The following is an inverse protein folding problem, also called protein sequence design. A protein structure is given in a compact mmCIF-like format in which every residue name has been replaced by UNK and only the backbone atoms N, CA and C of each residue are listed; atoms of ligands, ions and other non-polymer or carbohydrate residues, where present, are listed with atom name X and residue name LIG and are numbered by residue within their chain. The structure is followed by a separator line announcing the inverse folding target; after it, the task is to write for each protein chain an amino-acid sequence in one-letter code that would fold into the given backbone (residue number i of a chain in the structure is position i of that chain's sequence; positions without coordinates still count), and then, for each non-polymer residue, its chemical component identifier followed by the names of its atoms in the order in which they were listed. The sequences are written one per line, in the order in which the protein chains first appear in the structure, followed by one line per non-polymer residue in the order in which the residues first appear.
data_IF_249107586567
#
_entry.id   IF_249107586567
#
_cell.length_a   1.000
_cell.length_b   1.000
_cell.length_c   1.000
_cell.angle_alpha   90.00
_cell.angle_beta   90.00
_cell.angle_gamma   90.00
#
_symmetry.space_group_name_H-M   'P 1'
#
loop_
_entity.id
_entity.type
_entity.pdbx_description
1 polymer ?
#
# COMPACT_ATOMS: atom_id res chain seq x y z
N UNK A 1 0.78 15.96 -14.28
CA UNK A 1 1.84 16.02 -13.42
C UNK A 1 2.64 14.19 -14.33
N UNK A 2 3.96 14.19 -14.61
CA UNK A 2 4.88 13.33 -14.91
C UNK A 2 4.57 12.36 -14.39
N UNK A 3 4.19 10.92 -14.88
CA UNK A 3 4.01 9.70 -14.83
C UNK A 3 5.84 9.81 -13.96
N UNK A 4 6.06 9.30 -13.12
CA UNK A 4 7.36 7.79 -13.12
C UNK A 4 7.08 7.12 -13.63
N UNK A 5 7.47 6.81 -14.37
CA UNK A 5 7.42 4.97 -15.10
C UNK A 5 8.47 4.22 -14.08
N UNK A 6 7.45 3.56 -13.35
CA UNK A 6 8.23 2.75 -12.59
C UNK A 6 8.60 1.41 -13.39
N UNK A 7 10.16 1.57 -14.00
CA UNK A 7 10.69 0.66 -14.40
C UNK A 7 10.99 -0.31 -13.48
N UNK A 8 10.54 -1.33 -14.26
CA UNK A 8 10.66 -3.13 -13.67
C UNK A 8 12.62 -3.32 -12.81
N UNK A 9 13.12 -2.63 -12.49
CA UNK A 9 14.40 -3.08 -11.70
C UNK A 9 13.66 -3.67 -10.59
N UNK A 10 12.98 -4.14 -10.18
CA UNK A 10 12.94 -4.69 -8.52
C UNK A 10 14.26 -5.68 -8.03
N UNK A 11 14.59 -4.93 -7.01
CA UNK A 11 15.75 -5.47 -6.31
C UNK A 11 15.74 -7.12 -6.25
N UNK A 12 17.08 -7.38 -6.23
CA UNK A 12 16.77 -8.99 -5.69
C UNK A 12 16.77 -10.01 -4.44
N UNK A 13 16.45 -8.65 -3.84
CA UNK A 13 16.03 -8.98 -2.40
C UNK A 13 14.66 -9.22 -1.75
N UNK A 14 13.42 -8.56 -3.13
CA UNK A 14 11.95 -9.05 -2.75
C UNK A 14 11.35 -10.55 -2.93
N UNK A 15 12.25 -11.22 -1.74
CA UNK A 15 11.87 -13.05 -2.14
C UNK A 15 10.77 -13.33 -0.62
N UNK A 16 10.17 -12.32 0.00
CA UNK A 16 9.76 -12.96 1.42
C UNK A 16 8.27 -12.27 0.75
N UNK A 17 7.53 -11.43 -0.01
CA UNK A 17 6.53 -11.92 -0.19
C UNK A 17 5.68 -12.67 -1.12
N UNK A 18 4.47 -12.31 -1.90
CA UNK A 18 4.13 -13.01 -2.89
C UNK A 18 4.56 -12.91 -4.16
N UNK A 19 5.30 -14.21 -4.57
CA UNK A 19 6.31 -14.13 -5.82
C UNK A 19 5.68 -13.43 -7.25
N UNK A 20 4.37 -13.16 -7.33
CA UNK A 20 3.52 -12.45 -8.36
C UNK A 20 3.59 -11.00 -7.83
N UNK A 21 3.21 -10.72 -7.03
CA UNK A 21 2.80 -9.19 -5.93
C UNK A 21 3.35 -7.75 -6.98
N UNK A 22 4.66 -7.99 -7.69
CA UNK A 22 5.20 -6.90 -8.46
C UNK A 22 4.74 -6.78 -9.87
N UNK A 23 3.56 -7.74 -10.31
CA UNK A 23 2.98 -8.28 -11.36
C UNK A 23 1.57 -7.16 -11.08
N UNK A 24 1.23 -6.90 -10.47
CA UNK A 24 -0.17 -6.01 -10.11
C UNK A 24 0.25 -4.88 -9.41
N UNK A 25 1.24 -4.11 -9.26
CA UNK A 25 1.92 -2.86 -8.57
C UNK A 25 1.36 -2.01 -10.02
N UNK A 26 1.34 -2.07 -11.43
CA UNK A 26 0.51 -1.09 -12.35
C UNK A 26 -0.78 -1.08 -12.29
N UNK A 27 -1.49 -1.50 -11.44
CA UNK A 27 -3.08 -2.16 -11.64
C UNK A 27 -3.43 -1.14 -10.65
N UNK A 28 -2.04 -0.71 -9.14
CA UNK A 28 -2.90 0.32 -8.23
C UNK A 28 -2.32 1.66 -8.37
N UNK A 29 -3.33 2.73 -8.12
CA UNK A 29 -3.36 3.91 -8.25
C UNK A 29 -2.49 4.39 -7.22
N UNK A 30 -2.62 3.68 -5.49
CA UNK A 30 -2.37 3.87 -4.36
C UNK A 30 -1.45 2.72 -3.95
N UNK A 31 -0.42 2.78 -3.53
CA UNK A 31 0.35 1.47 -2.66
C UNK A 31 0.99 2.18 -1.12
N UNK A 32 0.01 1.95 -0.62
CA UNK A 32 -0.13 2.43 1.05
C UNK A 32 0.67 1.37 1.98
N UNK A 33 1.82 2.26 2.74
CA UNK A 33 3.02 1.53 3.64
C UNK A 33 2.14 2.35 4.79
N UNK A 34 1.78 1.29 6.15
CA UNK A 34 2.05 2.01 7.13
C UNK A 34 2.99 1.29 7.77
N UNK A 35 3.49 2.52 8.74
CA UNK A 35 4.61 2.53 9.26
C UNK A 35 4.66 3.11 11.14
N UNK A 36 5.58 2.37 11.94
CA UNK A 36 5.58 2.56 12.93
C UNK A 36 7.02 2.35 13.39
N UNK A 37 7.61 3.27 14.18
CA UNK A 37 9.23 2.64 15.35
C UNK A 37 9.04 1.48 15.73
N UNK A 38 10.36 0.16 15.27
CA UNK A 38 10.31 -0.80 15.93
C UNK A 38 9.88 -1.41 17.25
N UNK A 39 10.37 -0.75 17.99
CA UNK A 39 10.01 -0.43 19.63
C UNK A 39 8.27 -0.74 19.60
N UNK A 40 7.63 0.54 18.90
CA UNK A 40 6.27 0.26 19.14
C UNK A 40 5.43 -0.95 18.01
N UNK A 41 5.99 -1.29 17.17
CA UNK A 41 5.69 -2.64 17.16
C UNK A 41 6.09 -3.87 17.86
N UNK A 42 6.99 -4.25 18.47
CA UNK A 42 7.29 -5.36 19.07
C UNK A 42 6.21 -4.82 20.75
N UNK A 43 6.01 -3.57 20.96
CA UNK A 43 4.85 -3.56 22.16
C UNK A 43 3.70 -4.34 22.13
N UNK A 44 3.32 -3.77 20.51
CA UNK A 44 1.75 -4.53 19.60
C UNK A 44 1.72 -5.68 19.57
N UNK A 45 3.02 -6.24 19.37
CA UNK A 45 3.35 -7.91 19.32
C UNK A 45 3.16 -8.30 20.61
N UNK A 46 3.52 -7.98 21.27
CA UNK A 46 3.66 -8.53 22.93
C UNK A 46 2.22 -8.98 23.51
N UNK A 47 1.06 -7.53 22.93
CA UNK A 47 -0.17 -7.43 23.91
C UNK A 47 -1.47 -7.93 22.85
N UNK A 48 -1.22 -8.19 21.84
CA UNK A 48 -2.15 -8.84 20.88
C UNK A 48 -2.61 -10.43 21.17
N UNK A 49 -3.53 -10.76 21.05
CA UNK A 49 -4.07 -11.99 21.83
C UNK A 49 -4.14 -13.19 20.12
N UNK A 50 -4.24 -12.51 19.01
CA UNK A 50 -5.10 -13.46 17.98
C UNK A 50 -4.10 -14.13 17.23
N UNK A 51 -2.53 -13.86 17.49
CA UNK A 51 -1.46 -14.16 16.79
C UNK A 51 0.01 -14.77 17.78
N UNK A 52 0.12 -15.83 17.52
CA UNK A 52 1.20 -16.44 18.27
C UNK A 52 2.83 -15.93 17.59
N UNK A 53 2.95 -15.42 17.02
CA UNK A 53 4.23 -14.91 16.72
C UNK A 53 4.84 -14.04 17.14
N UNK A 54 6.16 -13.70 17.30
CA UNK A 54 6.74 -12.85 18.29
C UNK A 54 6.34 -12.52 19.77
N UNK A 55 6.29 -14.10 20.13
CA UNK A 55 5.83 -13.78 21.77
C UNK A 55 7.35 -14.33 22.53
N UNK A 56 8.50 -15.19 21.53
CA UNK A 56 9.48 -15.68 22.01
C UNK A 56 10.32 -14.34 21.76
N UNK A 57 11.83 -14.54 22.47
CA UNK A 57 12.67 -13.82 22.16
C UNK A 57 13.76 -13.98 20.83
N UNK A 58 13.28 -15.07 20.17
CA UNK A 58 14.06 -16.05 18.97
C UNK A 58 12.98 -15.42 17.80
N UNK A 59 12.11 -15.23 18.15
CA UNK A 59 10.56 -14.31 17.08
C UNK A 59 11.27 -13.18 17.27
N UNK A 60 11.06 -12.29 18.15
CA UNK A 60 11.49 -10.49 18.24
C UNK A 60 12.86 -10.27 17.28
N UNK A 61 14.07 -11.25 18.15
CA UNK A 61 14.96 -10.81 17.20
C UNK A 61 14.84 -11.19 15.45
N UNK A 62 13.84 -12.65 14.88
CA UNK A 62 13.56 -12.24 13.95
C UNK A 62 12.57 -11.25 13.04
N UNK A 63 11.81 -10.66 13.83
CA UNK A 63 11.24 -9.79 13.60
C UNK A 63 12.34 -8.37 13.16
N UNK A 64 13.02 -8.31 14.33
CA UNK A 64 14.63 -6.91 13.65
C UNK A 64 14.92 -7.19 12.94
N UNK A 65 15.64 -8.47 12.62
CA UNK A 65 16.38 -8.46 11.19
C UNK A 65 15.44 -8.10 9.96
N UNK A 66 14.32 -8.95 9.91
CA UNK A 66 13.20 -8.56 9.12
C UNK A 66 12.60 -7.49 8.66
N UNK A 67 12.69 -6.29 10.15
CA UNK A 67 12.36 -5.19 9.64
C UNK A 67 14.05 -4.51 9.34
N UNK A 68 14.90 -4.84 9.58
CA UNK A 68 16.01 -3.98 9.13
C UNK A 68 16.22 -4.47 7.72
N UNK A 69 15.80 -5.82 6.75
CA UNK A 69 16.27 -6.39 5.50
C UNK A 69 15.25 -5.68 4.65
N UNK A 70 13.61 -6.17 5.17
CA UNK A 70 12.28 -5.63 4.75
C UNK A 70 11.78 -4.35 4.14
N UNK A 71 11.92 -3.92 5.41
CA UNK A 71 11.57 -2.53 5.39
C UNK A 71 12.05 -1.58 4.39
N UNK A 72 13.01 -1.28 4.09
CA UNK A 72 13.89 -0.65 3.10
C UNK A 72 12.93 -0.85 1.51
N UNK A 73 12.99 -2.35 1.27
CA UNK A 73 12.54 -2.50 0.01
C UNK A 73 11.07 -2.28 -0.59
N UNK A 74 10.11 -2.47 0.48
CA UNK A 74 8.61 -2.19 0.91
C UNK A 74 8.26 -0.83 0.80
N UNK A 75 8.99 0.25 1.20
CA UNK A 75 9.03 1.66 1.07
C UNK A 75 9.80 2.03 0.11
N UNK A 76 10.24 1.45 -0.82
CA UNK A 76 10.78 1.83 -2.49
C UNK A 76 9.45 1.77 -3.24
N UNK A 77 8.55 0.74 -2.73
CA UNK A 77 7.41 -0.03 -3.56
C UNK A 77 6.14 0.94 -3.24
N UNK A 78 6.33 1.42 -2.18
CA UNK A 78 4.94 2.48 -1.44
C UNK A 78 4.93 3.58 -2.25
N UNK A 79 3.71 3.96 -2.54
CA UNK A 79 3.33 5.41 -3.11
C UNK A 79 3.20 6.42 -2.29
N UNK A 80 2.56 5.79 -0.91
CA UNK A 80 2.29 6.95 -0.27
C UNK A 80 2.87 6.07 1.70
N UNK A 81 3.27 6.81 2.74
CA UNK A 81 3.32 6.62 3.57
C UNK A 81 2.58 6.96 4.85
N UNK A 82 1.99 6.01 5.98
CA UNK A 82 0.93 6.59 6.51
C UNK A 82 2.07 6.08 8.53
N UNK A 83 1.79 7.14 8.96
CA UNK A 83 2.34 6.55 10.21
C UNK A 83 1.58 6.51 11.00
N UNK A 84 1.30 5.34 12.00
CA UNK A 84 0.44 4.59 12.96
C UNK A 84 0.61 5.12 14.01
N UNK A 85 1.61 6.19 14.71
CA UNK A 85 1.89 7.03 15.91
C UNK A 85 0.67 8.29 16.00
N UNK A 86 -0.46 8.26 14.49
CA UNK A 86 -1.12 9.11 14.66
C UNK A 86 -2.17 8.53 15.56
N UNK A 87 -3.40 9.22 15.83
CA UNK A 87 -4.93 9.12 16.63
C UNK A 87 -5.08 8.41 15.40
N UNK A 88 -5.72 6.67 15.17
CA UNK A 88 -6.41 6.25 14.30
C UNK A 88 -7.70 7.00 13.50
N UNK A 89 -8.00 7.69 14.39
CA UNK A 89 -9.20 8.79 13.64
C UNK A 89 -8.05 9.38 11.86
N UNK A 90 -7.00 10.04 12.20
CA UNK A 90 -6.25 10.87 11.50
C UNK A 90 -5.44 9.79 10.32
N UNK A 91 -5.40 8.48 10.66
CA UNK A 91 -4.53 7.46 9.91
C UNK A 91 -5.85 7.02 9.19
N UNK A 92 -7.12 6.68 9.66
CA UNK A 92 -8.31 6.17 9.03
C UNK A 92 -8.60 7.05 7.89
N UNK A 93 -8.63 8.82 8.49
CA UNK A 93 -9.11 9.50 7.63
C UNK A 93 -8.09 9.71 6.39
N UNK A 94 -6.92 9.83 6.74
CA UNK A 94 -5.90 10.09 5.75
C UNK A 94 -6.01 8.99 4.33
N UNK A 95 -6.60 7.54 5.46
CA UNK A 95 -6.27 6.39 4.21
C UNK A 95 -7.67 6.38 3.23
N UNK A 96 -9.01 6.98 3.64
CA UNK A 96 -10.25 7.07 2.99
C UNK A 96 -10.07 8.05 2.22
N UNK A 97 -9.27 9.68 1.87
CA UNK A 97 -9.18 9.80 0.89
C UNK A 97 -8.82 9.60 -0.39
N UNK A 98 -7.88 8.56 -0.17
CA UNK A 98 -7.59 7.55 -1.41
C UNK A 98 -8.68 6.60 -1.87
N UNK A 99 -9.82 6.36 -0.94
CA UNK A 99 -10.62 5.24 -0.82
C UNK A 99 -12.27 6.06 -1.77
N UNK A 100 -12.34 7.26 -2.08
CA UNK A 100 -13.44 8.12 -2.53
C UNK A 100 -13.41 7.79 -3.48
N UNK A 101 -14.53 8.59 -4.27
CA UNK A 101 -15.64 7.77 -5.69
C UNK A 101 -14.20 7.64 -6.14
N UNK A 102 -13.66 6.25 -7.20
CA UNK A 102 -12.75 6.56 -7.87
C UNK A 102 -12.56 7.19 -9.30
N UNK A 103 -12.23 8.20 -9.72
CA UNK A 103 -11.79 9.07 -10.76
C UNK A 103 -11.00 7.91 -11.61
N UNK A 104 -11.65 7.03 -11.65
CA UNK A 104 -11.94 6.30 -12.83
C UNK A 104 -12.44 7.17 -14.10
N UNK A 105 -11.81 8.35 -14.49
CA UNK A 105 -11.61 9.18 -15.75
C UNK A 105 -12.68 7.94 -16.23
N UNK A 106 -14.04 8.65 -16.62
CA UNK A 106 -14.86 7.71 -17.66
C UNK A 106 -13.89 7.92 -18.72
N UNK A 107 -13.20 7.48 -19.14
CA UNK A 107 -12.43 6.83 -20.30
C UNK A 107 -14.19 6.74 -20.85
N UNK A 108 -14.36 8.18 -21.65
CA UNK A 108 -15.43 7.60 -22.55
C UNK A 108 -14.53 7.47 -23.83
N UNK A 109 -14.64 5.64 -24.27
CA UNK A 109 -14.07 5.46 -24.92
C UNK A 109 -15.53 5.59 -25.60
N UNK A 110 -15.64 6.10 -26.79
CA UNK A 110 -16.10 6.86 -27.88
C UNK A 110 -15.97 5.35 -28.63
N UNK A 111 -16.78 4.14 -28.14
CA UNK A 111 -17.21 3.05 -29.31
C UNK A 111 -17.41 3.57 -30.67
N UNK A 112 -16.34 3.36 -31.85
CA UNK A 112 -17.21 4.02 -33.33
C UNK A 112 -18.88 3.41 -33.37
N UNK A 113 -19.66 2.89 -32.87
CA UNK A 113 -20.57 2.35 -33.20
C UNK A 113 -21.54 2.49 -32.14
N UNK A 114 -22.45 3.13 -31.14
CA UNK A 114 -23.41 3.55 -30.64
C UNK A 114 -23.59 4.77 -30.77
N UNK A 115 -24.25 5.39 -31.62
CA UNK A 115 -24.77 6.72 -31.83
C UNK A 115 -26.29 6.20 -30.34
N UNK A 116 -26.50 6.36 -29.66
CA UNK A 116 -27.65 6.73 -29.59
C UNK A 116 -27.65 7.15 -27.31
N UNK A 117 -28.22 8.30 -27.36
CA UNK A 117 -28.45 9.26 -26.43
C UNK A 117 -27.39 9.64 -25.71
N UNK A 118 -27.11 10.80 -25.70
CA UNK A 118 -26.44 11.73 -24.99
C UNK A 118 -27.58 12.65 -24.32
N UNK A 119 -27.43 12.15 -23.05
CA UNK A 119 -28.51 13.14 -22.64
C UNK A 119 -27.72 14.87 -21.94
N UNK A 120 -28.41 15.88 -22.18
CA UNK A 120 -27.43 16.99 -21.56
C UNK A 120 -27.84 17.55 -20.26
N UNK A 121 -26.48 17.51 -19.48
CA UNK A 121 -26.28 18.51 -18.56
C UNK A 121 -24.61 18.18 -18.25
N UNK A 122 -23.78 18.93 -18.59
CA UNK A 122 -22.74 19.48 -17.80
C UNK A 122 -22.85 20.99 -17.93
N UNK A 123 -22.74 21.62 -16.60
CA UNK A 123 -22.44 23.36 -16.61
C UNK A 123 -20.78 22.57 -15.99
#
# INVERSE_FOLDING_TARGET
MPRRQHGADVAPAARRGALNQGKFYPRFEEIVLFSAPLKVMLERIATRDTNPFGKTAEQRDQIVADTAEVEPLIRVSATVEISTLKPLTDVVDQLAAFAGPSSYKLHCRCRPWKCFLCAPTCS
#
